data_IF_337718473116
#
_entry.id   IF_337718473116
#
_cell.length_a   1.000
_cell.length_b   1.000
_cell.length_c   1.000
_cell.angle_alpha   90.00
_cell.angle_beta   90.00
_cell.angle_gamma   90.00
#
_symmetry.space_group_name_H-M   'P 1'
#
loop_
_entity.id
_entity.type
_entity.pdbx_description
1 polymer ?
#
# COMPACT_ATOMS: atom_id res chain seq x y z
N UNK A 1 -20.37 -2.84 17.23
CA UNK A 1 -19.68 -3.79 18.12
C UNK A 1 -17.95 -3.31 18.98
N UNK A 2 -17.80 -3.67 20.26
CA UNK A 2 -16.21 -4.01 20.49
C UNK A 2 -15.18 -4.77 19.70
N UNK A 3 -14.23 -4.11 20.38
CA UNK A 3 -13.17 -5.72 19.60
C UNK A 3 -13.44 -6.73 20.35
N UNK A 4 -13.49 -7.14 20.04
CA UNK A 4 -13.87 -8.65 20.08
C UNK A 4 -12.55 -10.03 19.68
N UNK A 5 -12.13 -10.69 20.26
CA UNK A 5 -11.19 -11.88 19.77
C UNK A 5 -11.82 -13.55 20.22
N UNK A 6 -11.37 -14.35 18.74
CA UNK A 6 -12.04 -15.55 19.33
C UNK A 6 -10.60 -16.57 18.70
N UNK A 7 -10.75 -18.01 19.71
CA UNK A 7 -10.00 -18.77 19.13
C UNK A 7 -11.06 -19.60 18.07
N UNK A 8 -10.78 -20.11 17.29
CA UNK A 8 -11.07 -20.90 15.81
C UNK A 8 -11.18 -22.32 16.11
N UNK A 9 -11.95 -23.17 16.40
CA UNK A 9 -11.83 -24.82 16.26
C UNK A 9 -12.82 -25.61 15.23
N UNK A 10 -12.50 -25.78 13.99
CA UNK A 10 -13.28 -26.24 13.07
C UNK A 10 -14.26 -24.74 12.96
N UNK A 11 -15.70 -25.42 13.04
CA UNK A 11 -16.23 -24.02 12.72
C UNK A 11 -16.86 -23.46 13.72
N UNK A 12 -16.28 -23.53 14.94
CA UNK A 12 -16.79 -23.00 16.15
C UNK A 12 -15.56 -21.36 16.82
N UNK A 13 -16.73 -20.74 16.65
CA UNK A 13 -15.80 -19.46 17.71
C UNK A 13 -15.95 -19.48 18.98
N UNK A 14 -14.74 -19.91 19.50
CA UNK A 14 -14.56 -19.22 21.06
C UNK A 14 -13.78 -18.72 21.27
N UNK A 15 -15.19 -17.54 22.42
CA UNK A 15 -14.72 -16.62 22.76
C UNK A 15 -13.45 -16.48 23.19
N UNK A 16 -12.56 -15.70 23.35
CA UNK A 16 -11.49 -15.12 24.21
C UNK A 16 -11.64 -13.86 25.53
N UNK A 17 -11.72 -14.10 26.43
CA UNK A 17 -12.09 -12.79 27.47
C UNK A 17 -10.65 -11.77 27.68
N UNK A 18 -11.24 -10.45 27.59
CA UNK A 18 -10.15 -9.71 27.36
C UNK A 18 -10.41 -8.28 27.35
N UNK A 19 -9.32 -7.55 28.28
CA UNK A 19 -9.82 -6.50 28.71
C UNK A 19 -9.14 -5.37 28.37
N UNK A 20 -8.21 -5.66 27.08
CA UNK A 20 -7.61 -4.85 26.78
C UNK A 20 -8.53 -4.23 25.28
N UNK A 21 -8.32 -2.90 25.33
CA UNK A 21 -8.30 -1.94 23.78
C UNK A 21 -7.68 -1.95 23.10
N UNK A 22 -6.70 -3.01 22.76
CA UNK A 22 -5.73 -2.75 21.72
C UNK A 22 -5.45 -4.02 20.78
N UNK A 23 -5.81 -4.26 19.36
CA UNK A 23 -5.26 -5.35 18.91
C UNK A 23 -3.79 -6.01 19.52
N UNK A 24 -2.66 -4.59 19.08
CA UNK A 24 -1.54 -5.43 19.22
C UNK A 24 -1.13 -5.61 20.36
N UNK A 25 -1.87 -5.19 21.44
CA UNK A 25 -1.78 -6.17 23.05
C UNK A 25 -2.40 -7.55 22.96
N UNK A 26 -3.61 -7.45 22.66
CA UNK A 26 -4.36 -8.68 22.58
C UNK A 26 -3.26 -10.00 21.80
N UNK A 27 -2.97 -9.25 20.40
CA UNK A 27 -1.78 -10.43 19.77
C UNK A 27 -0.65 -10.94 20.44
N UNK A 28 0.12 -9.85 21.42
CA UNK A 28 1.10 -10.25 22.24
C UNK A 28 0.82 -11.01 23.27
N UNK A 29 -0.77 -11.45 23.62
CA UNK A 29 -0.80 -12.00 24.50
C UNK A 29 -1.15 -14.30 24.20
N UNK A 30 -1.51 -13.63 22.57
CA UNK A 30 -1.71 -15.02 22.14
C UNK A 30 -0.25 -15.57 21.21
N UNK A 31 0.00 -16.82 21.41
CA UNK A 31 0.99 -17.99 20.73
C UNK A 31 1.49 -16.69 19.83
N UNK A 32 2.58 -16.87 19.63
CA UNK A 32 3.55 -16.67 18.44
C UNK A 32 3.18 -16.96 17.14
N UNK A 33 3.05 -16.27 15.92
CA UNK A 33 2.92 -17.17 14.90
C UNK A 33 2.80 -15.85 13.73
N UNK A 34 2.33 -16.47 12.72
CA UNK A 34 2.06 -15.43 11.07
C UNK A 34 0.58 -14.69 11.45
N UNK A 35 0.61 -13.23 10.92
CA UNK A 35 -0.79 -12.89 11.06
C UNK A 35 -0.74 -12.05 9.91
N UNK A 36 -2.00 -11.82 9.59
CA UNK A 36 -2.83 -10.86 8.58
C UNK A 36 -3.47 -9.64 8.72
N UNK A 37 -3.86 -8.53 8.31
CA UNK A 37 -5.33 -8.09 8.56
C UNK A 37 -5.90 -6.94 7.12
N UNK A 38 -6.63 -7.36 7.48
CA UNK A 38 -7.39 -6.48 6.63
C UNK A 38 -8.78 -5.64 7.36
N UNK A 39 -9.79 -5.01 6.72
CA UNK A 39 -10.52 -4.46 6.73
C UNK A 39 -11.71 -5.39 5.68
N UNK A 40 -13.09 -5.43 5.72
CA UNK A 40 -14.75 -5.12 5.01
C UNK A 40 -14.55 -3.82 4.79
N UNK A 41 -15.32 -3.72 3.17
CA UNK A 41 -15.81 -2.49 2.41
C UNK A 41 -17.27 -3.00 2.40
N UNK A 42 -18.04 -2.25 1.47
CA UNK A 42 -18.98 -2.51 0.62
C UNK A 42 -19.89 -2.55 1.70
N UNK A 43 -20.41 -1.93 2.83
CA UNK A 43 -21.20 -1.91 3.93
C UNK A 43 -20.91 -3.22 5.13
N UNK A 44 -19.56 -3.92 5.35
CA UNK A 44 -19.25 -5.08 5.93
C UNK A 44 -18.52 -5.86 5.06
N UNK A 45 -19.64 -6.06 3.52
CA UNK A 45 -19.55 -7.35 2.84
C UNK A 45 -18.70 -7.81 1.77
N UNK A 46 -17.37 -7.08 1.77
CA UNK A 46 -16.55 -7.55 0.67
C UNK A 46 -15.20 -6.81 1.57
N UNK A 47 -14.02 -7.53 1.13
CA UNK A 47 -13.07 -7.55 1.27
C UNK A 47 -12.04 -7.37 0.03
N UNK A 48 -11.26 -6.46 -0.37
CA UNK A 48 -9.94 -6.72 -1.26
C UNK A 48 -9.12 -7.75 -0.84
N UNK A 49 -8.60 -8.48 -1.83
CA UNK A 49 -7.63 -9.55 -1.65
C UNK A 49 -7.80 -10.68 -1.03
N UNK A 50 -8.91 -10.69 -0.16
CA UNK A 50 -9.51 -11.41 1.04
C UNK A 50 -8.70 -13.11 0.78
N UNK A 51 -8.50 -13.63 -0.68
CA UNK A 51 -7.96 -14.91 -0.83
C UNK A 51 -6.28 -14.80 -0.90
N UNK A 52 -5.63 -13.45 -0.93
CA UNK A 52 -4.52 -13.50 -0.53
C UNK A 52 -3.79 -13.46 0.56
N UNK A 53 -4.81 -12.70 1.41
CA UNK A 53 -4.89 -12.23 3.48
C UNK A 53 -4.98 -14.16 3.48
N UNK A 54 -6.09 -14.83 3.39
CA UNK A 54 -6.03 -16.30 3.94
C UNK A 54 -4.85 -17.14 3.17
N UNK A 55 -4.35 -17.13 2.00
CA UNK A 55 -3.10 -17.60 1.36
C UNK A 55 -1.68 -16.88 2.46
N UNK A 56 -1.87 -15.99 2.49
CA UNK A 56 -0.79 -15.66 3.40
C UNK A 56 -0.92 -16.53 5.08
N UNK A 57 -2.04 -16.22 5.67
CA UNK A 57 -1.73 -16.72 6.84
C UNK A 57 -1.61 -18.25 6.95
N UNK A 58 -2.05 -18.66 5.93
CA UNK A 58 -2.21 -20.37 5.76
C UNK A 58 -0.68 -20.91 4.59
N UNK A 59 0.31 -20.09 4.31
CA UNK A 59 1.22 -20.22 4.19
C UNK A 59 2.29 -21.46 5.13
N UNK A 60 2.49 -22.38 4.65
CA UNK A 60 2.83 -23.46 5.25
C UNK A 60 4.57 -23.15 5.35
N UNK A 61 5.55 -23.47 6.20
CA UNK A 61 6.63 -24.02 5.81
C UNK A 61 6.81 -25.02 6.45
N UNK A 62 7.81 -25.86 5.97
CA UNK A 62 7.85 -27.19 5.60
C UNK A 62 7.33 -27.79 7.20
N UNK A 63 7.66 -27.37 8.24
CA UNK A 63 7.82 -27.62 9.92
C UNK A 63 6.28 -27.27 10.44
N UNK A 64 5.28 -26.37 9.42
CA UNK A 64 4.35 -25.82 10.25
C UNK A 64 3.29 -26.45 10.81
N UNK A 65 2.36 -26.70 11.47
CA UNK A 65 1.39 -27.21 12.56
C UNK A 65 0.36 -27.74 11.30
N UNK A 66 -0.68 -28.44 11.09
CA UNK A 66 -2.03 -28.14 10.69
C UNK A 66 -2.97 -27.31 11.06
N UNK A 67 -3.28 -26.40 10.30
CA UNK A 67 -4.54 -25.65 11.16
C UNK A 67 -5.44 -26.00 11.83
N UNK A 68 -6.45 -25.28 13.19
CA UNK A 68 -6.94 -25.47 13.76
C UNK A 68 -8.33 -25.23 13.17
N UNK A 69 -8.41 -24.69 12.19
CA UNK A 69 -9.73 -24.49 11.26
C UNK A 69 -9.27 -24.54 9.97
N UNK A 70 -10.14 -24.68 8.97
CA UNK A 70 -9.65 -25.10 7.10
C UNK A 70 -10.04 -23.48 6.56
N UNK A 71 -9.43 -23.31 5.57
CA UNK A 71 -9.92 -21.87 5.22
C UNK A 71 -11.47 -21.21 5.13
N UNK A 72 -12.00 -22.62 4.24
CA UNK A 72 -13.50 -22.38 4.09
C UNK A 72 -14.22 -22.12 5.57
N UNK A 73 -14.20 -22.89 6.86
CA UNK A 73 -14.38 -22.23 7.99
C UNK A 73 -14.41 -21.15 8.45
N UNK A 74 -12.61 -20.89 8.54
CA UNK A 74 -12.39 -19.55 8.70
C UNK A 74 -13.38 -18.56 8.06
N UNK A 75 -13.54 -18.56 6.55
CA UNK A 75 -14.46 -17.49 5.82
C UNK A 75 -15.84 -17.52 6.33
N UNK A 76 -16.81 -18.37 6.05
CA UNK A 76 -17.56 -18.59 6.96
C UNK A 76 -17.94 -18.02 8.24
N UNK A 77 -16.75 -17.82 9.35
CA UNK A 77 -16.47 -17.53 10.68
C UNK A 77 -16.65 -15.84 10.66
N UNK A 78 -15.86 -15.16 9.70
CA UNK A 78 -15.70 -13.78 9.29
C UNK A 78 -17.07 -13.51 8.58
N UNK A 79 -17.54 -14.08 7.89
CA UNK A 79 -18.89 -13.65 7.06
C UNK A 79 -19.83 -13.20 8.27
N UNK A 80 -19.86 -14.17 9.24
CA UNK A 80 -20.94 -14.35 10.28
C UNK A 80 -20.16 -13.46 11.72
N UNK A 81 -19.27 -12.68 11.71
CA UNK A 81 -18.65 -11.79 12.42
C UNK A 81 -19.24 -10.51 11.98
N UNK A 82 -18.54 -10.14 10.75
CA UNK A 82 -18.83 -8.98 9.84
C UNK A 82 -19.98 -8.70 9.38
N UNK A 83 -21.43 -9.65 9.55
CA UNK A 83 -22.71 -9.41 9.38
C UNK A 83 -23.31 -8.71 10.75
N UNK A 84 -22.72 -9.26 12.11
CA UNK A 84 -22.78 -8.43 13.38
C UNK A 84 -22.35 -7.31 13.29
N UNK A 85 -21.90 -6.35 12.66
CA UNK A 85 -21.08 -5.26 12.94
C UNK A 85 -21.94 -4.05 10.99
N UNK A 86 -22.74 -5.26 10.47
CA UNK A 86 -23.72 -4.52 9.52
C UNK A 86 -24.56 -3.43 9.16
N UNK A 87 -24.35 -2.29 8.74
CA UNK A 87 -24.18 -2.14 7.60
C UNK A 87 -22.68 -1.77 8.21
N UNK A 88 -21.90 -1.54 9.03
CA UNK A 88 -20.61 -1.17 9.53
C UNK A 88 -19.77 -1.98 8.51
N UNK A 89 -18.46 -1.42 8.47
CA UNK A 89 -17.07 -1.92 8.27
C UNK A 89 -16.31 -2.53 9.41
N UNK A 90 -15.94 -3.93 9.51
CA UNK A 90 -14.95 -4.06 10.38
C UNK A 90 -13.38 -4.63 9.73
N UNK A 91 -12.42 -4.52 10.83
CA UNK A 91 -11.42 -4.41 11.02
C UNK A 91 -10.85 -5.97 10.95
N UNK A 92 -10.58 -6.76 10.51
CA UNK A 92 -9.86 -8.25 11.40
C UNK A 92 -8.64 -8.18 10.96
N UNK A 93 -7.97 -8.78 12.18
CA UNK A 93 -6.56 -9.11 12.14
C UNK A 93 -6.84 -10.80 12.68
N UNK A 94 -6.09 -11.52 11.68
CA UNK A 94 -6.38 -13.62 11.41
C UNK A 94 -4.51 -13.76 12.17
N UNK A 95 -4.76 -14.65 13.15
CA UNK A 95 -3.68 -14.96 13.43
C UNK A 95 -3.49 -16.86 13.81
N UNK A 96 -2.11 -17.25 12.71
CA UNK A 96 -2.15 -18.82 13.30
C UNK A 96 -0.42 -18.86 14.06
N UNK A 97 -0.90 -19.58 14.92
CA UNK A 97 -0.12 -19.89 16.08
C UNK A 97 0.63 -20.58 14.97
N UNK A 98 2.22 -20.63 15.73
CA UNK A 98 3.63 -21.53 14.81
C UNK A 98 3.58 -22.67 15.24
N UNK A 99 3.07 -22.74 17.09
CA UNK A 99 3.63 -23.68 17.73
C UNK A 99 2.27 -24.56 17.81
N UNK A 100 1.65 -24.60 17.27
CA UNK A 100 -0.13 -25.92 17.91
C UNK A 100 -1.16 -25.67 16.50
N UNK A 101 -0.70 -24.31 15.28
CA UNK A 101 -1.46 -24.19 13.89
C UNK A 101 -2.85 -23.69 14.59
N UNK A 102 -3.09 -23.06 15.84
CA UNK A 102 -4.67 -22.70 16.59
C UNK A 102 -4.14 -20.84 15.62
N UNK A 103 -5.49 -20.89 15.25
CA UNK A 103 -6.63 -19.90 14.57
C UNK A 103 -7.23 -18.81 15.24
N UNK A 104 -6.37 -17.74 15.24
CA UNK A 104 -7.59 -16.65 16.45
C UNK A 104 -7.97 -15.82 15.25
N UNK A 105 -9.21 -14.78 15.95
CA UNK A 105 -9.84 -13.59 14.39
C UNK A 105 -9.95 -12.88 15.85
N UNK A 106 -9.47 -11.51 15.28
CA UNK A 106 -9.53 -10.53 16.32
C UNK A 106 -10.27 -9.63 15.35
N UNK A 107 -11.53 -8.71 15.86
CA UNK A 107 -12.50 -8.00 14.92
C UNK A 107 -12.53 -6.52 15.53
N UNK A 108 -13.00 -5.65 15.48
CA UNK A 108 -13.65 -4.55 15.56
C UNK A 108 -14.25 -3.66 14.88
N UNK A 109 -14.93 -2.24 14.98
CA UNK A 109 -15.22 -2.00 13.76
C UNK A 109 -13.96 -1.22 13.05
N UNK A 110 -14.05 -1.11 11.81
CA UNK A 110 -13.20 -0.18 11.03
C UNK A 110 -13.88 1.37 11.03
N UNK A 111 -13.12 2.25 11.17
CA UNK A 111 -12.88 3.63 11.03
C UNK A 111 -11.90 4.19 9.48
N UNK A 112 -12.11 4.34 8.62
CA UNK A 112 -11.43 4.90 7.98
C UNK A 112 -10.40 6.21 8.23
N UNK A 113 -9.35 5.99 7.89
CA UNK A 113 -8.81 7.85 8.45
C UNK A 113 -9.69 9.05 7.63
N UNK A 114 -9.52 9.72 8.50
CA UNK A 114 -10.23 11.65 8.13
C UNK A 114 -9.72 11.79 6.42
N UNK A 115 -10.21 12.68 5.98
CA UNK A 115 -9.99 12.84 4.26
C UNK A 115 -9.17 13.65 4.68
N UNK A 116 -9.07 14.43 5.75
CA UNK A 116 -8.14 15.59 5.89
C UNK A 116 -6.55 15.07 5.89
N UNK A 117 -6.02 14.00 6.38
CA UNK A 117 -5.27 13.32 6.51
C UNK A 117 -4.48 12.97 4.87
N UNK A 118 -5.16 12.30 4.03
CA UNK A 118 -5.03 12.22 2.48
C UNK A 118 -4.80 13.31 1.83
N UNK A 119 -5.55 14.58 2.06
CA UNK A 119 -5.50 16.16 1.15
C UNK A 119 -4.13 16.72 1.69
N UNK A 120 -4.19 16.75 3.44
CA UNK A 120 -3.03 17.88 3.87
C UNK A 120 -1.43 17.03 3.28
N UNK A 121 -1.88 15.16 3.67
CA UNK A 121 -0.44 14.43 3.94
C UNK A 121 -0.07 14.50 5.06
N UNK A 122 1.02 13.67 5.91
CA UNK A 122 1.13 13.38 7.44
C UNK A 122 2.48 13.36 7.14
N UNK A 123 3.43 13.89 8.23
CA UNK A 123 4.72 13.83 8.85
C UNK A 123 5.22 12.35 9.09
N UNK A 124 6.31 12.04 8.94
CA UNK A 124 6.86 10.50 9.91
C UNK A 124 8.38 10.52 9.90
N UNK A 125 8.83 9.75 10.63
CA UNK A 125 9.98 10.13 11.52
C UNK A 125 10.57 8.44 11.31
N UNK A 126 12.42 8.56 11.08
CA UNK A 126 12.95 7.73 11.15
C UNK A 126 13.48 6.69 11.89
N UNK A 127 13.49 5.11 12.07
CA UNK A 127 14.22 4.93 13.17
C UNK A 127 15.34 3.78 12.59
N UNK A 128 16.05 3.50 13.52
CA UNK A 128 17.05 2.30 12.82
C UNK A 128 16.74 1.20 13.36
N UNK A 129 16.17 0.51 12.58
CA UNK A 129 15.42 -1.04 13.10
C UNK A 129 15.05 -1.23 11.45
N UNK A 130 15.48 -2.39 11.37
CA UNK A 130 14.69 -3.56 10.46
C UNK A 130 14.04 -4.77 10.71
N UNK A 131 13.05 -5.34 10.36
CA UNK A 131 12.64 -6.63 10.40
C UNK A 131 14.14 -7.87 10.66
N UNK A 132 13.82 -8.92 11.13
CA UNK A 132 14.75 -9.81 11.26
C UNK A 132 14.33 -10.73 10.10
N UNK A 133 13.03 -11.56 9.99
CA UNK A 133 12.61 -11.62 8.96
C UNK A 133 11.08 -10.79 8.23
N UNK A 134 11.89 -10.16 6.99
CA UNK A 134 10.63 -9.00 6.66
C UNK A 134 9.68 -9.84 5.79
N UNK A 135 10.09 -11.26 5.20
CA UNK A 135 9.01 -11.85 3.96
C UNK A 135 7.51 -12.17 5.24
N UNK A 136 7.99 -12.65 6.25
CA UNK A 136 6.77 -13.18 7.17
C UNK A 136 6.23 -12.23 7.94
N UNK A 137 4.93 -11.70 8.09
CA UNK A 137 4.22 -10.48 9.20
C UNK A 137 3.96 -11.61 10.13
N UNK A 138 5.42 -11.66 11.18
CA UNK A 138 5.51 -12.46 12.03
C UNK A 138 4.82 -11.37 13.45
N UNK A 139 4.15 -12.27 14.50
CA UNK A 139 3.95 -11.40 15.46
C UNK A 139 4.67 -10.81 16.50
N UNK A 140 6.22 -11.18 16.90
CA UNK A 140 7.12 -11.12 17.12
C UNK A 140 7.90 -9.37 17.13
N UNK A 141 7.20 -8.87 15.32
CA UNK A 141 8.12 -7.53 15.56
C UNK A 141 6.82 -6.59 16.55
N UNK A 142 5.81 -7.13 16.59
CA UNK A 142 5.14 -5.83 17.25
C UNK A 142 5.55 -5.83 18.51
N UNK A 143 6.41 -6.78 19.34
CA UNK A 143 7.24 -6.54 20.54
C UNK A 143 8.59 -5.90 19.94
N UNK A 144 9.42 -6.39 19.35
CA UNK A 144 10.67 -5.68 18.65
C UNK A 144 10.03 -3.55 18.27
N UNK A 145 9.32 -3.35 17.81
CA UNK A 145 8.88 -1.96 17.11
C UNK A 145 7.91 -1.73 18.19
N UNK A 146 7.98 -1.72 19.74
CA UNK A 146 7.55 -1.00 20.28
C UNK A 146 7.89 0.25 20.75
N UNK A 147 9.57 0.34 21.38
CA UNK A 147 10.39 1.53 21.51
C UNK A 147 10.45 2.79 20.79
N UNK A 148 10.08 1.94 18.71
CA UNK A 148 9.87 2.62 17.72
C UNK A 148 8.17 3.65 17.83
N UNK A 149 7.41 2.89 18.35
CA UNK A 149 6.01 3.30 18.28
C UNK A 149 6.03 3.97 18.83
N UNK A 150 6.73 4.32 20.44
CA UNK A 150 6.50 5.55 21.63
C UNK A 150 6.61 6.59 20.86
N UNK A 151 7.48 6.91 19.71
CA UNK A 151 7.88 7.88 19.01
C UNK A 151 6.55 8.48 18.05
N UNK A 152 5.67 7.79 17.98
CA UNK A 152 4.55 8.29 17.43
C UNK A 152 4.13 8.95 18.62
N UNK A 153 3.93 10.46 18.35
CA UNK A 153 3.64 11.43 19.39
C UNK A 153 3.43 12.59 18.64
N UNK A 154 2.45 13.74 18.98
CA UNK A 154 1.73 14.73 18.62
C UNK A 154 1.60 14.58 17.06
N UNK A 155 2.65 15.36 15.88
CA UNK A 155 2.06 15.25 14.56
C UNK A 155 2.59 14.24 14.30
N UNK A 156 3.46 12.90 13.82
CA UNK A 156 4.05 12.22 13.52
C UNK A 156 2.81 11.66 13.87
N UNK A 157 3.11 10.77 12.31
CA UNK A 157 2.19 9.73 12.03
C UNK A 157 2.51 7.87 12.05
N UNK A 158 3.62 7.92 11.44
CA UNK A 158 4.27 7.08 11.56
C UNK A 158 5.67 6.93 11.49
N UNK A 159 6.58 5.43 11.88
CA UNK A 159 7.88 5.83 11.95
C UNK A 159 8.04 4.54 11.04
N UNK A 160 9.27 5.43 10.11
CA UNK A 160 10.14 4.56 8.84
C UNK A 160 11.47 3.65 9.49
N UNK A 161 11.16 2.43 8.83
CA UNK A 161 12.62 1.85 9.38
C UNK A 161 13.30 1.79 8.26
N UNK A 162 14.75 2.18 8.89
CA UNK A 162 15.86 2.57 8.32
C UNK A 162 16.71 1.16 8.54
N UNK A 163 17.67 1.19 7.75
CA UNK A 163 19.40 0.23 8.23
C UNK A 163 20.22 1.45 7.33
N UNK A 164 21.27 1.62 7.54
CA UNK A 164 22.26 2.19 6.85
C UNK A 164 21.94 3.46 5.82
N UNK A 165 21.02 4.65 6.53
CA UNK A 165 20.62 5.67 6.08
C UNK A 165 19.40 5.27 4.84
N UNK A 166 19.18 3.76 4.84
CA UNK A 166 18.44 3.29 3.30
C UNK A 166 16.45 3.12 4.30
N UNK A 167 15.82 3.69 3.62
CA UNK A 167 14.30 3.51 3.68
C UNK A 167 13.95 2.10 3.58
N UNK A 168 13.42 1.14 4.15
CA UNK A 168 12.54 -0.21 3.68
C UNK A 168 11.44 -0.15 3.94
N UNK A 169 10.69 0.23 4.89
CA UNK A 169 9.37 0.24 5.42
C UNK A 169 8.60 1.04 6.34
N UNK A 170 7.63 1.46 6.34
CA UNK A 170 6.91 1.59 7.58
C UNK A 170 6.61 0.53 8.76
N UNK A 171 6.18 0.69 10.08
CA UNK A 171 6.20 -0.42 11.26
C UNK A 171 5.46 -0.86 10.46
N UNK A 172 4.07 -0.60 9.94
CA UNK A 172 2.98 -0.92 9.50
C UNK A 172 2.53 -0.62 8.14
N UNK A 173 3.65 -0.61 7.12
CA UNK A 173 3.07 -0.14 5.73
C UNK A 173 4.41 -0.03 4.97
N UNK A 174 4.24 -0.48 3.41
CA UNK A 174 5.00 -0.04 2.46
C UNK A 174 5.44 1.08 2.43
N UNK A 175 6.55 1.72 2.04
CA UNK A 175 7.17 2.77 1.77
C UNK A 175 7.61 2.83 -0.13
N UNK A 176 6.90 4.23 -0.77
CA UNK A 176 7.63 5.02 -1.66
C UNK A 176 7.81 6.16 -2.40
N UNK A 177 8.67 6.22 -2.73
CA UNK A 177 9.06 8.10 -3.18
C UNK A 177 9.12 8.12 -4.87
N UNK A 178 8.43 8.97 -5.38
CA UNK A 178 8.74 9.68 -6.83
C UNK A 178 10.13 10.58 -7.07
N UNK A 179 10.97 10.16 -7.80
CA UNK A 179 12.18 11.03 -8.10
C UNK A 179 11.48 11.89 -8.84
N UNK A 180 12.51 13.31 -8.34
CA UNK A 180 12.58 15.03 -9.26
C UNK A 180 12.51 14.10 -10.83
N UNK A 181 11.72 14.56 -11.72
CA UNK A 181 12.02 14.53 -13.20
C UNK A 181 13.14 15.78 -13.34
N UNK A 182 14.16 15.05 -14.04
CA UNK A 182 15.70 15.86 -14.04
C UNK A 182 15.62 16.02 -15.65
N UNK A 183 15.26 17.55 -16.36
CA UNK A 183 15.52 17.37 -17.23
C UNK A 183 17.21 17.61 -18.01
N UNK A 184 17.34 16.72 -18.84
CA UNK A 184 18.27 16.77 -19.78
C UNK A 184 19.31 17.61 -20.09
N UNK A 185 18.92 19.12 -19.72
CA UNK A 185 19.76 20.20 -19.31
C UNK A 185 19.56 20.89 -17.84
N UNK A 186 19.26 20.30 -16.96
CA UNK A 186 19.56 20.97 -15.48
C UNK A 186 18.51 22.09 -15.57
N UNK A 187 17.35 22.00 -16.45
CA UNK A 187 16.64 23.34 -15.95
C UNK A 187 15.19 22.87 -15.23
N UNK A 188 14.64 23.15 -14.13
CA UNK A 188 13.58 22.62 -13.37
C UNK A 188 12.21 22.66 -14.32
N UNK A 189 11.76 21.44 -14.65
CA UNK A 189 10.35 20.79 -13.68
C UNK A 189 8.81 21.84 -14.14
N UNK A 190 8.50 22.81 -14.25
CA UNK A 190 8.02 23.52 -14.39
C UNK A 190 7.03 23.42 -15.43
N UNK A 191 6.63 22.73 -16.92
CA UNK A 191 6.00 22.80 -17.99
C UNK A 191 5.43 21.48 -17.49
N UNK A 192 5.33 20.40 -16.86
CA UNK A 192 4.75 19.32 -16.57
C UNK A 192 3.29 19.74 -15.90
N UNK A 193 3.82 19.95 -15.04
CA UNK A 193 2.64 19.95 -13.37
C UNK A 193 1.53 21.04 -14.15
N UNK A 194 1.68 22.43 -14.85
CA UNK A 194 1.00 23.34 -15.41
C UNK A 194 -0.32 23.13 -15.93
N UNK A 195 0.96 21.47 -17.32
CA UNK A 195 -0.62 21.64 -18.03
C UNK A 195 -1.44 20.30 -17.70
N UNK A 196 -0.57 19.84 -16.73
CA UNK A 196 -2.19 18.52 -16.11
C UNK A 196 -2.73 19.53 -15.77
N UNK A 197 -2.46 20.76 -14.35
CA UNK A 197 -3.62 21.53 -13.82
C UNK A 197 -4.39 21.85 -13.92
N UNK A 198 -4.13 22.74 -15.26
CA UNK A 198 -5.45 23.50 -16.43
C UNK A 198 -6.10 22.59 -17.27
N UNK A 199 -5.91 21.50 -17.37
CA UNK A 199 -6.69 20.65 -18.13
C UNK A 199 -7.90 19.85 -17.85
N UNK A 200 -7.71 20.09 -15.98
CA UNK A 200 -8.50 19.36 -15.43
C UNK A 200 -9.78 19.88 -15.07
N UNK A 201 -9.35 20.89 -14.87
CA UNK A 201 -10.61 22.05 -15.52
C UNK A 201 -11.60 22.58 -16.18
N UNK A 202 -11.02 21.84 -17.18
CA UNK A 202 -12.17 22.25 -18.52
C UNK A 202 -13.22 21.09 -19.14
N UNK A 203 -13.59 19.85 -18.17
CA UNK A 203 -14.06 18.55 -17.99
C UNK A 203 -15.42 18.90 -17.45
N UNK A 204 -16.65 18.62 -18.45
CA UNK A 204 -18.17 19.39 -17.77
C UNK A 204 -18.47 17.94 -15.98
N UNK A 205 -18.70 19.01 -15.28
CA UNK A 205 -18.87 17.84 -13.72
C UNK A 205 -19.78 16.41 -13.96
N UNK A 206 -20.29 16.31 -14.86
CA UNK A 206 -21.18 15.23 -14.94
C UNK A 206 -20.71 14.00 -15.93
N UNK A 207 -19.45 13.99 -16.37
CA UNK A 207 -18.78 12.76 -17.34
C UNK A 207 -18.45 11.63 -16.00
N UNK A 208 -18.33 10.44 -16.56
CA UNK A 208 -18.36 9.62 -15.66
C UNK A 208 -16.21 9.48 -15.33
N UNK A 209 -16.18 9.01 -14.53
CA UNK A 209 -14.67 8.83 -14.27
C UNK A 209 -13.43 8.22 -14.96
N UNK A 210 -13.85 7.40 -15.73
CA UNK A 210 -13.08 6.77 -17.17
C UNK A 210 -12.97 7.68 -18.25
N UNK A 211 -14.55 8.42 -18.74
CA UNK A 211 -14.41 9.65 -19.79
C UNK A 211 -13.12 10.73 -19.00
N UNK A 212 -13.33 10.99 -18.12
CA UNK A 212 -12.38 12.12 -17.41
C UNK A 212 -11.08 11.58 -17.83
N UNK A 213 -10.96 10.14 -16.81
CA UNK A 213 -9.23 9.87 -17.25
C UNK A 213 -8.83 9.80 -18.92
N UNK A 214 -9.36 9.45 -19.93
CA UNK A 214 -9.27 9.31 -21.11
C UNK A 214 -8.88 10.35 -21.66
N UNK A 215 -9.73 11.47 -21.61
CA UNK A 215 -10.01 12.95 -21.71
C UNK A 215 -8.16 13.59 -21.37
N UNK A 216 -7.93 13.40 -20.55
CA UNK A 216 -6.56 13.88 -19.50
C UNK A 216 -5.29 13.04 -19.88
N UNK A 217 -5.47 11.74 -20.72
CA UNK A 217 -4.91 11.80 -21.38
C UNK A 217 -4.62 11.88 -22.98
N UNK A 218 -5.49 12.15 -23.63
CA UNK A 218 -5.41 12.53 -24.80
C UNK A 218 -5.18 13.61 -25.45
N UNK A 219 -5.13 14.65 -23.95
CA UNK A 219 -4.60 15.88 -23.82
C UNK A 219 -3.09 16.31 -24.03
N UNK A 220 -2.59 15.26 -23.00
CA UNK A 220 -1.13 15.02 -22.92
C UNK A 220 -0.26 14.73 -24.22
N UNK A 221 -0.63 13.82 -25.24
CA UNK A 221 -0.25 13.16 -26.11
C UNK A 221 -0.49 15.05 -27.18
N UNK A 222 -1.25 15.44 -27.44
CA UNK A 222 -1.56 16.26 -28.18
C UNK A 222 -0.36 17.77 -27.99
N UNK A 223 -0.34 17.64 -26.16
CA UNK A 223 0.82 19.15 -26.24
C UNK A 223 2.08 18.52 -26.52
N UNK A 224 2.29 17.59 -26.55
CA UNK A 224 4.00 16.92 -26.86
C UNK A 224 4.41 16.94 -28.22
N UNK A 225 3.67 16.39 -28.99
CA UNK A 225 3.87 17.11 -30.57
C UNK A 225 4.14 18.48 -31.06
N UNK A 226 3.92 19.47 -30.23
CA UNK A 226 3.51 21.00 -30.38
C UNK A 226 4.94 21.48 -29.77
N UNK A 227 5.69 20.88 -28.85
CA UNK A 227 6.70 21.31 -28.23
C UNK A 227 8.18 20.69 -28.95
N UNK A 228 8.20 20.37 -30.11
CA UNK A 228 9.20 19.89 -31.16
C UNK A 228 10.26 18.84 -30.40
N UNK A 229 10.15 18.31 -29.48
CA UNK A 229 11.27 17.16 -28.94
C UNK A 229 11.49 15.89 -29.80
N UNK A 230 12.56 15.98 -30.40
CA UNK A 230 13.38 14.85 -31.07
C UNK A 230 14.61 14.60 -30.58
N UNK A 231 14.20 13.03 -31.08
CA UNK A 231 15.19 11.76 -29.90
C UNK A 231 15.99 11.17 -31.31
N UNK A 232 17.19 11.17 -30.65
CA UNK A 232 18.77 10.66 -31.42
C UNK A 232 18.85 9.23 -31.11
N UNK A 233 18.95 8.42 -32.12
CA UNK A 233 19.36 6.66 -31.72
C UNK A 233 21.21 6.81 -31.46
N UNK A 234 21.29 6.36 -30.30
CA UNK A 234 22.66 5.52 -30.44
C UNK A 234 22.43 4.07 -30.11
N UNK A 235 23.23 3.37 -30.85
CA UNK A 235 23.42 2.05 -31.65
C UNK A 235 23.91 1.36 -30.21
N UNK A 236 22.98 -0.02 -30.13
CA UNK A 236 23.97 -1.63 -29.76
C UNK A 236 23.93 -1.91 -30.59
N UNK A 237 24.85 -3.48 -30.85
CA UNK A 237 25.35 -3.76 -32.27
C UNK A 237 24.45 -5.09 -32.16
N UNK A 238 24.22 -5.46 -33.31
CA UNK A 238 23.22 -6.48 -34.04
C UNK A 238 24.15 -8.14 -34.31
N UNK A 239 22.74 -9.41 -33.98
CA UNK A 239 22.52 -9.98 -34.63
C UNK A 239 21.06 -10.03 -35.05
N UNK A 240 21.32 -10.04 -36.41
CA UNK A 240 19.88 -10.61 -37.14
C UNK A 240 19.23 -11.59 -37.09
N UNK A 241 17.94 -11.98 -37.32
CA UNK A 241 17.73 -11.37 -38.45
C UNK A 241 15.97 -11.20 -38.60
N UNK A 242 14.92 -10.71 -39.07
CA UNK A 242 13.59 -9.76 -38.60
C UNK A 242 12.21 -10.97 -38.84
N UNK A 243 11.40 -10.34 -38.25
CA UNK A 243 10.51 -9.73 -38.43
C UNK A 243 9.62 -8.84 -37.99
N UNK A 244 9.24 -7.54 -38.44
CA UNK A 244 8.41 -6.31 -37.40
C UNK A 244 6.71 -7.28 -37.33
N UNK A 245 6.34 -6.51 -35.85
CA UNK A 245 5.79 -7.11 -35.88
C UNK A 245 4.86 -5.52 -34.44
N UNK A 246 3.94 -5.08 -35.09
CA UNK A 246 3.19 -3.51 -34.45
C UNK A 246 2.46 -3.86 -33.70
N UNK A 247 3.02 -3.98 -32.50
CA UNK A 247 2.52 -3.80 -30.87
C UNK A 247 3.75 -3.28 -30.27
N UNK A 248 4.96 -2.33 -30.30
CA UNK A 248 5.55 -1.80 -29.16
C UNK A 248 4.67 -0.72 -28.44
N UNK A 249 4.42 -0.77 -27.36
CA UNK A 249 3.80 0.27 -26.30
C UNK A 249 4.61 1.27 -26.29
N UNK A 250 4.15 2.96 -26.77
CA UNK A 250 5.15 4.16 -26.50
C UNK A 250 6.07 4.18 -25.20
N UNK A 251 7.08 4.29 -25.71
CA UNK A 251 8.01 5.27 -24.31
C UNK A 251 7.82 6.48 -24.39
N UNK A 252 7.95 7.08 -23.10
CA UNK A 252 8.22 6.81 -22.15
C UNK A 252 8.72 8.40 -20.72
N UNK A 253 7.68 9.40 -20.75
CA UNK A 253 7.60 10.63 -20.22
C UNK A 253 7.58 10.97 -19.08
N UNK A 254 7.33 9.23 -18.51
CA UNK A 254 6.78 9.14 -17.02
C UNK A 254 7.86 9.19 -15.94
N UNK A 255 7.22 9.52 -14.44
CA UNK A 255 7.52 9.61 -13.51
C UNK A 255 8.14 8.52 -12.85
N UNK A 256 9.37 8.36 -12.15
CA UNK A 256 10.01 7.25 -11.66
C UNK A 256 9.67 7.08 -10.34
N UNK A 257 8.79 5.88 -9.71
CA UNK A 257 8.68 5.76 -8.41
C UNK A 257 9.63 4.41 -7.56
N UNK A 258 9.91 5.20 -6.64
CA UNK A 258 11.59 4.43 -6.27
C UNK A 258 10.87 3.43 -4.89
N UNK A 259 11.17 2.35 -4.36
CA UNK A 259 11.06 1.45 -3.45
C UNK A 259 12.06 0.08 -3.02
N UNK A 260 12.09 -0.60 -1.90
CA UNK A 260 12.72 -1.58 -1.57
C UNK A 260 12.17 -2.77 -1.87
N UNK A 261 13.00 -3.43 -2.72
CA UNK A 261 12.17 -4.88 -3.67
C UNK A 261 12.59 -6.39 -2.33
N UNK A 262 13.73 -5.92 -1.25
CA UNK A 262 14.33 -6.67 -0.31
C UNK A 262 14.28 -6.09 1.13
N UNK A 263 14.11 -6.90 2.13
CA UNK A 263 14.24 -6.37 3.68
C UNK A 263 12.71 -5.78 3.97
N UNK A 264 11.51 -6.17 3.00
CA UNK A 264 10.07 -5.58 3.52
C UNK A 264 9.30 -6.69 3.33
N UNK A 265 8.39 -6.35 4.09
CA UNK A 265 7.03 -7.13 3.69
C UNK A 265 6.51 -6.93 2.87
N UNK A 266 6.24 -8.00 1.56
CA UNK A 266 5.41 -7.97 0.98
C UNK A 266 3.90 -7.85 0.66
N UNK A 267 3.41 -6.62 1.36
CA UNK A 267 1.85 -6.33 1.45
C UNK A 267 0.83 -6.45 0.14
N UNK A 268 -0.09 -6.75 0.58
CA UNK A 268 -1.36 -6.77 -0.52
C UNK A 268 -1.76 -5.81 -1.68
N UNK A 269 -1.94 -4.55 -0.56
CA UNK A 269 -2.01 -3.43 -1.53
C UNK A 269 -0.97 -2.59 -2.32
N UNK A 270 0.31 -3.24 -1.77
CA UNK A 270 1.72 -3.09 -2.79
C UNK A 270 1.88 -4.07 -3.75
N UNK A 271 1.18 -4.56 -3.91
CA UNK A 271 0.88 -5.30 -5.33
C UNK A 271 0.04 -4.37 -6.26
N UNK A 272 -0.62 -3.96 -5.99
CA UNK A 272 -2.05 -3.64 -6.90
C UNK A 272 -1.60 -1.93 -6.85
N UNK A 273 -0.95 -1.35 -6.13
CA UNK A 273 -0.23 0.21 -5.77
C UNK A 273 0.59 0.24 -7.23
N UNK A 274 1.44 -1.21 -7.00
CA UNK A 274 2.90 -1.15 -8.02
C UNK A 274 1.94 -1.81 -9.26
N UNK A 275 0.90 -2.31 -9.70
CA UNK A 275 0.41 -2.65 -11.00
C UNK A 275 -0.13 -1.30 -11.57
N UNK A 276 -0.93 -0.43 -10.39
CA UNK A 276 -1.46 0.63 -11.07
C UNK A 276 -0.47 1.95 -11.47
N UNK A 277 0.68 1.44 -10.74
CA UNK A 277 1.49 2.65 -11.15
C UNK A 277 1.79 2.39 -12.44
N UNK A 278 2.70 1.11 -13.34
CA UNK A 278 2.74 0.68 -14.56
C UNK A 278 1.75 1.00 -15.50
N UNK A 279 0.49 1.18 -14.63
CA UNK A 279 -0.84 1.01 -16.13
C UNK A 279 -0.36 2.61 -16.30
N UNK A 280 -0.43 3.64 -15.26
CA UNK A 280 -0.76 5.02 -15.20
C UNK A 280 1.10 5.36 -15.82
N UNK A 281 1.19 4.38 -16.95
CA UNK A 281 2.77 4.86 -16.98
C UNK A 281 4.31 5.35 -16.16
N UNK A 282 3.94 4.84 -15.26
CA UNK A 282 5.54 5.23 -14.71
C UNK A 282 6.43 3.81 -14.37
N UNK A 283 7.75 4.70 -14.28
CA UNK A 283 8.79 2.85 -14.17
C UNK A 283 8.85 3.07 -13.11
N UNK A 284 9.20 1.81 -12.41
CA UNK A 284 9.56 1.70 -11.32
C UNK A 284 11.07 1.20 -10.81
N UNK A 285 11.84 1.81 -9.73
CA UNK A 285 12.70 1.15 -9.54
C UNK A 285 12.92 0.32 -8.08
N UNK A 286 13.68 -0.62 -8.18
CA UNK A 286 13.37 -1.73 -7.36
C UNK A 286 14.60 -1.72 -6.29
N UNK A 287 14.80 -0.28 -5.27
CA UNK A 287 16.01 0.14 -4.33
C UNK A 287 15.22 0.76 -3.03
N UNK A 288 16.18 -0.06 -2.12
CA UNK A 288 15.40 1.14 -1.03
C UNK A 288 15.82 2.40 -1.17
N UNK A 289 15.22 3.49 -1.01
CA UNK A 289 15.76 4.95 -0.92
C UNK A 289 16.49 5.29 0.23
N UNK A 290 17.15 6.38 -0.35
CA UNK A 290 17.77 6.61 0.80
C UNK A 290 17.35 7.87 1.58
N UNK A 291 17.71 7.94 2.73
CA UNK A 291 16.95 9.03 3.55
C UNK A 291 17.52 10.59 3.41
N UNK A 292 18.38 10.60 2.89
CA UNK A 292 19.10 11.87 2.25
C UNK A 292 18.67 12.46 0.85
N UNK A 293 18.06 11.41 0.16
CA UNK A 293 17.48 11.42 -1.17
C UNK A 293 16.67 12.52 -1.49
N UNK A 294 16.72 13.03 -2.38
CA UNK A 294 15.86 14.36 -2.79
C UNK A 294 14.52 13.87 -3.54
N UNK A 295 13.53 13.73 -3.10
CA UNK A 295 11.67 12.91 -3.55
C UNK A 295 11.12 14.23 -3.85
N UNK A 296 10.21 13.75 -4.78
CA UNK A 296 9.01 14.97 -5.53
C UNK A 296 8.37 14.63 -4.72
N UNK A 297 7.96 13.29 -4.65
CA UNK A 297 6.67 13.08 -3.71
C UNK A 297 6.93 12.20 -3.10
N UNK A 298 6.13 11.28 -1.63
CA UNK A 298 6.45 10.33 -1.17
C UNK A 298 5.18 10.01 -0.44
N UNK A 299 5.05 8.56 -0.26
CA UNK A 299 3.78 8.14 0.39
C UNK A 299 4.09 6.37 0.83
N UNK A 300 2.76 6.40 1.90
CA UNK A 300 2.52 4.90 2.19
C UNK A 300 1.48 3.88 1.87
N UNK A 301 2.10 2.82 1.87
CA UNK A 301 0.88 1.89 1.91
C UNK A 301 0.37 0.64 2.74
N UNK A 302 -0.98 0.60 3.12
CA UNK A 302 -1.08 -0.26 4.10
C UNK A 302 -2.71 -0.91 3.62
N UNK A 303 -3.27 -2.31 4.12
CA UNK A 303 -4.58 -2.42 3.69
C UNK A 303 -5.86 -2.18 4.30
N UNK A 304 -5.27 -1.35 5.64
CA UNK A 304 -6.41 -0.34 6.51
C UNK A 304 -6.90 0.85 6.08
N UNK A 305 -5.34 1.17 5.54
CA UNK A 305 -5.08 3.21 4.77
C UNK A 305 -4.75 3.54 3.32
N UNK A 306 -5.38 2.73 2.59
CA UNK A 306 -4.62 3.09 1.16
C UNK A 306 -3.34 3.38 0.63
N UNK A 307 -3.54 4.82 0.10
CA UNK A 307 -2.43 4.91 -0.35
C UNK A 307 -2.28 6.52 0.46
N UNK A 308 -1.44 6.52 1.67
CA UNK A 308 -1.15 8.02 2.92
C UNK A 308 -0.34 8.56 1.61
N UNK A 309 -0.16 10.00 1.74
CA UNK A 309 1.11 11.22 1.23
C UNK A 309 1.70 11.43 2.59
N UNK A 310 2.80 11.29 1.97
CA UNK A 310 3.83 11.94 3.39
C UNK A 310 4.29 13.15 2.76
N UNK A 311 4.55 13.85 3.54
CA UNK A 311 4.75 15.79 3.20
C UNK A 311 6.31 15.89 3.85
N UNK A 312 6.54 15.09 5.12
CA UNK A 312 7.88 15.45 5.58
C UNK A 312 8.28 14.33 6.39
N UNK A 313 9.64 14.13 6.06
CA UNK A 313 10.55 13.02 6.62
C UNK A 313 11.82 13.70 7.74
N UNK A 314 11.23 12.90 9.24
CA UNK A 314 12.50 13.51 9.90
C UNK A 314 12.56 15.19 9.82
N UNK A 315 11.03 16.08 9.89
CA UNK A 315 11.24 17.43 9.69
C UNK A 315 11.64 18.10 8.47
N UNK A 316 12.02 17.19 7.60
CA UNK A 316 12.69 17.98 5.96
C UNK A 316 11.07 17.14 5.50
N UNK A 317 10.92 18.81 4.69
CA UNK A 317 9.80 19.19 3.60
C UNK A 317 9.96 17.67 2.57
N UNK A 318 9.17 16.88 2.02
CA UNK A 318 9.42 15.82 0.90
C UNK A 318 8.87 16.64 -0.30
N UNK A 319 9.37 17.11 -1.10
CA UNK A 319 9.05 18.03 -2.40
C UNK A 319 9.09 19.54 -2.09
N UNK A 320 7.43 20.10 -2.13
CA UNK A 320 6.82 21.17 -2.09
C UNK A 320 6.60 21.32 -0.77
N UNK A 321 6.44 20.18 0.40
CA UNK A 321 5.89 20.15 1.77
C UNK A 321 4.30 19.52 1.51
N UNK A 322 3.72 19.44 0.53
CA UNK A 322 2.35 19.44 -0.09
C UNK A 322 2.25 18.06 -0.50
N UNK A 323 1.23 17.61 -0.74
CA UNK A 323 0.51 16.59 -1.33
C UNK A 323 0.35 17.08 -2.97
N UNK A 324 1.23 15.83 -3.90
CA UNK A 324 1.66 15.72 -5.39
C UNK A 324 0.96 15.07 -5.80
N UNK A 325 0.81 15.22 -7.50
CA UNK A 325 0.45 14.50 -8.25
C UNK A 325 -0.09 13.07 -8.06
N UNK A 326 0.88 12.60 -8.40
CA UNK A 326 1.21 11.42 -8.77
C UNK A 326 0.57 10.55 -7.38
N UNK A 327 1.03 11.32 -6.32
CA UNK A 327 0.46 10.23 -5.19
C UNK A 327 -1.08 10.39 -5.21
N UNK A 328 -1.76 11.57 -5.42
CA UNK A 328 -3.20 12.07 -5.74
C UNK A 328 -3.56 10.87 -6.58
N UNK A 329 -3.35 10.82 -7.40
CA UNK A 329 -3.28 10.15 -8.99
C UNK A 329 -3.80 8.41 -8.71
N UNK A 330 -2.86 7.95 -7.69
CA UNK A 330 -2.61 6.57 -7.24
C UNK A 330 -3.25 6.36 -5.81
N UNK A 331 -3.50 7.45 -5.55
CA UNK A 331 -4.55 7.32 -4.22
C UNK A 331 -5.95 7.03 -5.27
N UNK A 332 -6.51 7.65 -5.61
CA UNK A 332 -8.03 7.73 -6.37
C UNK A 332 -7.88 6.24 -7.46
N UNK A 333 -6.75 5.65 -8.34
CA UNK A 333 -6.67 5.02 -9.04
C UNK A 333 -6.86 3.35 -7.99
N UNK A 334 -6.30 3.63 -6.70
CA UNK A 334 -6.44 2.34 -5.44
C UNK A 334 -7.63 2.30 -5.05
N UNK A 335 -8.20 3.44 -5.19
CA UNK A 335 -10.04 3.61 -4.17
C UNK A 335 -10.65 2.90 -5.48
N UNK A 336 -10.77 3.11 -6.70
CA UNK A 336 -11.66 2.82 -7.75
C UNK A 336 -11.45 1.10 -7.96
N UNK A 337 -9.71 0.69 -7.61
CA UNK A 337 -9.43 -0.50 -7.68
C UNK A 337 -10.10 -1.28 -6.22
N UNK A 338 -10.13 -0.93 -5.25
CA UNK A 338 -10.96 -1.64 -4.27
C UNK A 338 -12.91 -1.34 -4.41
N UNK A 339 -12.62 -0.72 -5.02
CA UNK A 339 -14.47 -0.58 -5.44
C UNK A 339 -14.73 -2.09 -6.50
N UNK A 340 -14.01 -2.10 -7.60
CA UNK A 340 -13.85 -3.07 -8.25
C UNK A 340 -13.88 -4.39 -8.04
N UNK A 341 -12.25 -4.74 -7.35
CA UNK A 341 -11.86 -6.23 -7.57
C UNK A 341 -12.08 -6.59 -5.72
N UNK A 342 -13.01 -5.94 -4.84
CA UNK A 342 -13.31 -6.08 -3.78
C UNK A 342 -13.84 -7.47 -3.61
N UNK A 343 -13.49 -8.85 -3.00
CA UNK A 343 -14.48 -9.98 -3.20
C UNK A 343 -15.53 -10.28 -1.81
N UNK A 344 -16.48 -10.86 -2.12
CA UNK A 344 -17.51 -11.14 -1.41
C UNK A 344 -16.45 -11.70 -0.19
N UNK A 345 -16.67 -11.51 0.92
CA UNK A 345 -16.71 -11.78 2.42
C UNK A 345 -17.18 -13.69 2.37
#
# INVERSE_FOLDING_TARGET
MPLAAFRLSAQRLIPIESESDSPDELTRRLPRGIFTTFSTNHSGTRVLGLCAHLERLYASTESAPAPSASRADLRRALSRLAASNAPGESRFRLLMSAADGTVYVIVQPFTPLAKEIYERGVKVITADLVRHDARLKDSGFITESQSARTRVSGDVFEVLLTKNGKIYEGMTSNFYAVLPVIASDGRVGRVFAEAVSRSSEAIPARSSVIARNEAISSLGRGLLRRVGVSVRKERYPSTSSGHRSTTDPPRNDGATLVTARTGILLGVTRRAVLRLARGEGMSIRYRAPRVDENFAEAFLTSSSRGVVPIISIDGIGVGEGRVGAWTKRLSLAYQAYVEERSESL
#
